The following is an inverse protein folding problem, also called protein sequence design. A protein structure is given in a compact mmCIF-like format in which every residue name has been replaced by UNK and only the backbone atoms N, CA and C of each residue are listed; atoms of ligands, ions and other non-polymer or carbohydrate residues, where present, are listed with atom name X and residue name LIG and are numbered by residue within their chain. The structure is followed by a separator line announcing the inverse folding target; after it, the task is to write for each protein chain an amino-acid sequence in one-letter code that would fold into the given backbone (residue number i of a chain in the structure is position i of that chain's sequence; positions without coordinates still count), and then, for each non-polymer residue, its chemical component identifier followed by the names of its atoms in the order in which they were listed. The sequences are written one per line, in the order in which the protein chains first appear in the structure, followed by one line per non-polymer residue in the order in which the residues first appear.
data_IF_767018309056
#
_entry.id   IF_767018309056
#
_cell.length_a   1.000
_cell.length_b   1.000
_cell.length_c   1.000
_cell.angle_alpha   90.00
_cell.angle_beta   90.00
_cell.angle_gamma   90.00
#
_symmetry.space_group_name_H-M   'P 1'
#
loop_
_entity.id
_entity.type
_entity.pdbx_description
1 polymer ?
#
# COMPACT_ATOMS: atom_id res chain seq x y z
N UNK A 1 10.47 -22.40 0.79
CA UNK A 1 9.22 -22.26 -0.62
C UNK A 1 9.10 -20.69 -0.53
N UNK A 2 9.56 -19.94 -1.97
CA UNK A 2 9.46 -18.55 -1.96
C UNK A 2 8.56 -18.05 -2.46
N UNK A 3 8.18 -17.34 -1.97
CA UNK A 3 6.78 -16.76 -2.03
C UNK A 3 6.85 -15.05 -1.96
N UNK A 4 6.28 -14.70 -3.09
CA UNK A 4 6.42 -13.25 -3.20
C UNK A 4 4.97 -12.38 -2.92
N UNK A 5 5.21 -11.22 -2.12
CA UNK A 5 3.64 -10.46 -2.13
C UNK A 5 3.36 -9.86 -3.15
N UNK A 6 2.59 -9.95 -3.13
CA UNK A 6 1.53 -9.45 -4.67
C UNK A 6 0.87 -7.99 -4.76
N UNK A 7 0.19 -8.23 -3.35
CA UNK A 7 -0.73 -6.92 -2.91
C UNK A 7 -1.65 -7.55 -1.91
N UNK A 8 -3.06 -7.06 -1.52
CA UNK A 8 -4.04 -7.46 0.26
C UNK A 8 -5.41 -6.93 -0.47
N UNK A 9 -5.73 -8.14 -0.18
CA UNK A 9 -7.28 -7.95 0.27
C UNK A 9 -7.64 -7.04 1.51
N UNK A 10 -8.41 -6.24 1.32
CA UNK A 10 -8.80 -5.68 2.21
C UNK A 10 -10.57 -5.92 2.42
N UNK A 11 -11.02 -6.09 3.92
CA UNK A 11 -12.07 -6.81 3.66
C UNK A 11 -12.61 -7.69 3.08
N UNK A 12 -13.73 -7.91 2.60
CA UNK A 12 -14.41 -9.06 1.21
C UNK A 12 -14.31 -8.37 -0.15
N UNK A 13 -14.12 -6.80 -0.52
CA UNK A 13 -14.11 -6.51 -1.85
C UNK A 13 -12.80 -5.95 -2.64
N UNK A 14 -12.44 -5.24 -1.67
CA UNK A 14 -11.13 -4.21 -1.79
C UNK A 14 -10.24 -5.18 -1.99
N UNK A 15 -9.84 -4.69 -3.32
CA UNK A 15 -8.03 -5.05 -3.70
C UNK A 15 -7.23 -4.43 -3.65
N UNK A 16 -5.42 -4.89 -3.22
CA UNK A 16 -4.75 -3.62 -3.46
C UNK A 16 -3.70 -4.30 -4.37
N UNK A 17 -3.33 -3.73 -5.53
CA UNK A 17 -2.68 -4.58 -6.53
C UNK A 17 -0.90 -3.85 -6.40
N UNK A 18 -0.21 -4.14 -5.81
CA UNK A 18 1.41 -3.39 -5.96
C UNK A 18 2.03 -3.40 -6.92
N UNK A 19 1.72 -4.16 -7.50
CA UNK A 19 2.84 -3.72 -8.91
C UNK A 19 1.97 -2.83 -9.69
N UNK A 20 0.79 -2.82 -9.83
CA UNK A 20 -0.38 -2.16 -10.59
C UNK A 20 -0.20 -0.53 -10.07
N UNK A 21 0.26 0.05 -8.51
CA UNK A 21 -0.31 0.77 -7.82
C UNK A 21 -1.71 0.68 -7.33
N UNK A 22 -2.53 -0.46 -8.24
CA UNK A 22 -4.16 0.23 -7.77
C UNK A 22 -4.91 -0.22 -6.99
N UNK A 23 -5.76 0.51 -6.10
CA UNK A 23 -6.83 0.16 -4.93
C UNK A 23 -8.26 -0.47 -6.12
N UNK A 24 -8.65 -1.07 -5.98
CA UNK A 24 -10.37 -0.92 -6.40
C UNK A 24 -11.10 -1.96 -5.85
N UNK A 25 -12.31 -1.81 -5.49
CA UNK A 25 -13.56 -2.21 -5.33
C UNK A 25 -14.23 -2.93 -6.42
N UNK A 26 -14.40 -4.42 -5.93
CA UNK A 26 -15.13 -5.65 -6.58
C UNK A 26 -15.93 -6.17 -6.05
N UNK A 27 -17.54 -5.75 -5.96
CA UNK A 27 -18.47 -5.95 -5.01
C UNK A 27 -19.20 -7.22 -5.50
N UNK A 28 -19.36 -8.32 -4.00
CA UNK A 28 -19.42 -9.35 -4.26
C UNK A 28 -21.35 -9.50 -3.51
N UNK A 29 -21.91 -8.97 -3.33
CA UNK A 29 -23.00 -9.36 -3.37
C UNK A 29 -24.43 -9.04 -4.47
N UNK A 30 -24.65 -10.49 -5.25
CA UNK A 30 -25.50 -10.62 -6.00
C UNK A 30 -27.19 -9.83 -5.97
N UNK A 31 -27.25 -9.39 -5.22
CA UNK A 31 -28.88 -8.44 -4.26
C UNK A 31 -29.18 -7.29 -5.02
N UNK A 32 -27.93 -6.36 -5.70
CA UNK A 32 -28.85 -5.16 -5.88
C UNK A 32 -27.96 -4.95 -7.19
N UNK A 33 -29.01 -4.85 -8.18
CA UNK A 33 -28.67 -4.84 -9.99
C UNK A 33 -27.55 -3.43 -10.14
N UNK A 34 -27.17 -2.91 -9.15
CA UNK A 34 -25.85 -1.62 -10.01
C UNK A 34 -24.57 -2.01 -8.68
N UNK A 35 -23.99 -2.84 -9.95
CA UNK A 35 -22.22 -2.80 -9.64
C UNK A 35 -21.55 -1.75 -9.48
N UNK A 36 -20.95 -0.72 -8.65
CA UNK A 36 -20.35 -0.02 -8.93
C UNK A 36 -18.92 -0.28 -8.40
N UNK A 37 -18.60 -0.57 -9.56
CA UNK A 37 -16.71 -0.60 -9.58
C UNK A 37 -15.82 0.67 -9.56
N UNK A 38 -15.05 0.51 -8.82
CA UNK A 38 -14.10 2.04 -8.26
C UNK A 38 -13.02 1.31 -7.92
N UNK A 39 -12.02 2.12 -8.75
CA UNK A 39 -10.81 1.95 -8.78
C UNK A 39 -9.81 3.29 -8.84
N UNK A 40 -8.39 3.67 -8.17
CA UNK A 40 -8.09 4.31 -7.60
C UNK A 40 -6.19 4.15 -8.22
N UNK A 41 -5.43 5.09 -8.81
CA UNK A 41 -3.92 4.65 -8.19
C UNK A 41 -3.39 5.53 -7.73
N UNK A 42 -2.41 5.15 -6.98
CA UNK A 42 -1.39 5.81 -6.37
C UNK A 42 -0.19 5.70 -7.03
N UNK A 43 0.52 7.28 -7.00
CA UNK A 43 1.57 7.80 -7.23
C UNK A 43 2.71 7.20 -6.37
N UNK A 44 3.98 7.27 -6.61
CA UNK A 44 4.99 6.36 -5.80
C UNK A 44 4.98 6.77 -4.27
N UNK A 45 4.93 7.75 -4.43
CA UNK A 45 4.69 8.30 -2.43
C UNK A 45 3.61 7.82 -1.69
N UNK A 46 2.51 7.64 -2.35
CA UNK A 46 1.16 7.11 -1.74
C UNK A 46 1.24 5.55 -1.99
N UNK A 47 1.91 5.24 -2.72
CA UNK A 47 2.22 3.70 -2.60
C UNK A 47 2.96 3.08 -1.86
N UNK A 48 4.24 3.80 -1.79
CA UNK A 48 4.89 3.45 -0.98
C UNK A 48 4.47 3.33 0.57
N UNK A 49 4.08 4.79 1.28
CA UNK A 49 3.20 4.83 2.40
C UNK A 49 2.04 3.81 2.39
N UNK A 50 1.47 3.80 1.73
CA UNK A 50 0.34 2.67 1.92
C UNK A 50 0.81 1.11 1.89
N UNK A 51 1.60 1.00 1.48
CA UNK A 51 2.49 -0.72 1.52
C UNK A 51 2.76 -0.42 2.50
N UNK A 52 3.69 0.35 3.48
CA UNK A 52 4.63 0.17 4.91
C UNK A 52 3.53 0.27 5.43
N UNK A 53 2.11 1.21 5.25
CA UNK A 53 1.40 0.93 6.77
C UNK A 53 0.52 -0.08 6.79
N UNK A 54 0.21 -0.88 5.41
CA UNK A 54 -0.45 -2.71 5.33
C UNK A 54 1.01 -3.10 6.34
N UNK A 55 2.12 -3.26 5.65
CA UNK A 55 3.03 -4.01 6.47
C UNK A 55 3.18 -4.08 7.69
N UNK A 56 3.47 -3.12 8.25
CA UNK A 56 3.93 -2.47 9.81
C UNK A 56 3.04 -1.75 11.01
N UNK A 57 1.80 -1.34 9.76
CA UNK A 57 1.11 -0.27 10.96
C UNK A 57 -0.46 -1.19 11.20
N UNK A 58 -0.56 -2.21 10.87
CA UNK A 58 -1.69 -3.14 11.36
C UNK A 58 -1.70 -3.18 12.93
N UNK A 59 -0.71 -3.52 13.23
CA UNK A 59 -0.41 -4.05 14.71
C UNK A 59 0.15 -3.23 15.99
N UNK A 60 1.20 -2.21 15.14
CA UNK A 60 1.44 -1.08 15.47
C UNK A 60 1.84 0.21 15.10
N UNK A 61 2.21 1.18 15.74
CA UNK A 61 2.26 2.84 15.61
C UNK A 61 3.64 2.88 15.15
N UNK A 62 3.45 3.42 13.78
CA UNK A 62 4.51 4.10 12.91
C UNK A 62 4.82 5.24 13.57
N UNK A 63 6.17 5.52 13.77
CA UNK A 63 6.90 6.94 14.09
C UNK A 63 6.29 7.70 12.72
N UNK A 64 7.21 9.17 13.19
CA UNK A 64 6.40 10.03 12.27
C UNK A 64 8.00 10.27 11.23
N UNK A 65 9.19 9.98 12.42
CA UNK A 65 10.16 9.99 11.78
C UNK A 65 10.59 8.47 10.88
N UNK A 66 10.57 7.08 11.50
CA UNK A 66 10.22 6.00 10.98
C UNK A 66 9.85 6.35 9.56
N UNK A 67 8.44 6.95 9.09
CA UNK A 67 8.21 7.10 7.80
C UNK A 67 8.63 8.35 7.01
N UNK A 68 9.31 9.01 7.35
CA UNK A 68 10.28 10.39 7.12
C UNK A 68 11.15 9.47 6.31
N UNK A 69 11.97 8.12 7.00
CA UNK A 69 13.09 7.84 7.10
C UNK A 69 13.06 6.84 5.39
N UNK A 70 12.02 6.03 5.85
CA UNK A 70 11.28 4.88 4.59
C UNK A 70 10.44 5.42 3.64
N UNK A 71 10.16 6.16 3.56
CA UNK A 71 8.80 7.07 2.17
C UNK A 71 10.12 7.86 1.61
N UNK A 72 10.71 9.12 2.47
CA UNK A 72 11.06 9.78 1.61
C UNK A 72 12.73 9.59 1.83
N UNK A 73 13.42 9.56 2.90
CA UNK A 73 14.96 9.50 2.84
C UNK A 73 15.54 8.66 1.84
N UNK A 74 14.77 7.06 1.73
CA UNK A 74 14.99 5.88 1.41
C UNK A 74 15.33 6.03 -0.31
N UNK A 75 14.16 6.88 -0.43
CA UNK A 75 14.00 6.97 -1.99
C UNK A 75 14.66 8.66 -2.70
N UNK A 76 15.81 9.30 -1.26
CA UNK A 76 16.01 10.42 -2.14
C UNK A 76 15.25 11.51 -2.21
N UNK A 77 13.85 11.57 -1.10
CA UNK A 77 13.48 12.98 -1.36
C UNK A 77 13.19 13.50 -0.24
N UNK A 78 13.26 14.30 0.04
CA UNK A 78 13.59 14.85 1.23
C UNK A 78 11.92 14.85 2.30
N UNK A 79 12.55 14.68 3.40
CA UNK A 79 10.93 14.45 4.16
C UNK A 79 10.26 16.13 4.45
N UNK A 80 9.14 16.22 4.86
CA UNK A 80 8.79 17.39 5.79
C UNK A 80 7.29 16.97 6.29
N UNK A 81 6.85 17.49 7.79
CA UNK A 81 5.58 17.38 8.30
C UNK A 81 4.41 17.97 7.52
N UNK A 82 4.57 18.89 6.06
CA UNK A 82 3.36 19.10 5.55
C UNK A 82 3.33 18.29 4.01
N UNK A 83 4.27 17.59 3.67
CA UNK A 83 4.68 16.53 2.77
C UNK A 83 3.20 15.59 3.26
N UNK A 84 4.10 14.97 4.44
CA UNK A 84 3.71 13.80 4.66
C UNK A 84 1.58 14.17 4.96
N UNK A 85 1.57 15.40 5.54
CA UNK A 85 0.20 15.95 5.24
C UNK A 85 -0.65 15.50 4.05
N UNK A 86 0.27 16.02 2.89
CA UNK A 86 -0.05 16.30 1.78
C UNK A 86 -0.62 14.76 1.48
N UNK A 87 0.28 13.79 1.50
CA UNK A 87 0.23 12.36 0.99
C UNK A 87 -0.84 11.78 1.70
N UNK A 88 -1.14 11.91 2.91
CA UNK A 88 -1.84 11.31 4.19
C UNK A 88 -3.81 11.57 3.70
N UNK A 89 -3.40 13.33 3.21
CA UNK A 89 -4.49 13.65 3.08
C UNK A 89 -5.40 12.81 1.72
N UNK A 90 -4.06 13.17 0.81
CA UNK A 90 -4.64 12.45 -0.75
C UNK A 90 -5.09 10.83 -0.55
N UNK A 91 -4.55 10.20 0.11
CA UNK A 91 -4.24 8.85 0.26
C UNK A 91 -6.02 8.64 1.11
N UNK A 92 -6.01 9.26 2.04
CA UNK A 92 -7.18 9.15 2.55
C UNK A 92 -8.67 9.53 1.73
N UNK A 93 -8.36 10.55 1.41
CA UNK A 93 -9.33 10.99 0.14
C UNK A 93 -9.78 9.44 -1.06
N UNK A 94 -8.95 9.11 -1.39
CA UNK A 94 -8.79 7.86 -2.83
C UNK A 94 -9.32 6.96 -1.64
N UNK A 95 -9.25 6.28 -0.58
CA UNK A 95 -9.17 5.46 0.43
C UNK A 95 -11.17 5.81 0.68
N UNK A 96 -11.55 6.70 0.66
CA UNK A 96 -12.97 6.86 1.19
C UNK A 96 -13.90 6.69 -0.04
N UNK A 97 -12.93 7.17 -1.40
CA UNK A 97 -13.88 6.47 -2.47
C UNK A 97 -13.86 5.38 -3.30
N UNK A 98 -13.07 4.41 -2.75
CA UNK A 98 -13.33 3.24 -2.56
C UNK A 98 -13.92 2.36 -1.70
N UNK A 99 -14.27 3.04 -0.90
CA UNK A 99 -15.24 2.90 0.40
C UNK A 99 -15.16 2.11 1.64
N UNK A 100 -13.32 2.45 1.86
CA UNK A 100 -12.72 2.69 3.38
C UNK A 100 -13.28 3.44 4.08
N UNK A 101 -13.28 2.92 5.16
CA UNK A 101 -13.74 4.22 6.43
C UNK A 101 -12.66 5.54 6.54
N UNK A 102 -13.50 6.78 6.77
CA UNK A 102 -12.19 8.01 6.37
C UNK A 102 -10.95 8.16 7.82
N UNK A 103 -11.34 6.82 8.47
CA UNK A 103 -10.17 6.78 9.92
C UNK A 103 -9.75 5.43 9.30
N UNK A 104 -9.75 5.35 8.26
CA UNK A 104 -8.62 3.57 7.72
C UNK A 104 -7.03 3.98 8.81
N UNK A 105 -6.62 5.46 8.45
CA UNK A 105 -5.91 5.72 8.62
C UNK A 105 -5.67 6.61 10.02
N UNK A 106 -5.53 5.61 10.85
CA UNK A 106 -5.55 6.77 12.19
C UNK A 106 -4.01 7.41 12.74
N UNK A 107 -3.76 9.13 13.08
CA UNK A 107 -2.54 9.30 14.24
C UNK A 107 -3.02 8.95 15.50
N UNK A 108 -2.39 8.84 16.43
CA UNK A 108 -2.61 8.23 17.59
C UNK A 108 -1.34 9.74 18.11
N UNK A 109 -1.96 10.32 19.27
CA UNK A 109 -1.25 11.51 19.67
C UNK A 109 0.04 11.16 20.22
N UNK A 110 1.08 11.65 19.58
CA UNK A 110 2.42 11.13 20.46
C UNK A 110 3.11 9.62 20.38
N UNK A 111 2.10 8.67 19.18
CA UNK A 111 2.85 7.55 18.97
C UNK A 111 2.77 7.15 18.03
N UNK A 112 2.39 7.97 16.61
CA UNK A 112 2.37 7.55 15.19
C UNK A 112 1.21 7.10 14.72
N UNK A 113 1.29 6.65 13.46
CA UNK A 113 -0.15 6.10 12.19
C UNK A 113 0.16 4.63 12.87
N UNK A 114 -1.35 4.23 12.30
CA UNK A 114 -1.58 3.07 12.37
C UNK A 114 -3.01 3.01 11.49
N UNK A 115 -3.17 1.56 11.10
CA UNK A 115 -4.24 1.24 10.29
C UNK A 115 -5.04 0.81 11.49
N UNK A 116 -6.36 1.72 11.41
CA UNK A 116 -7.62 1.23 11.98
C UNK A 116 -8.48 0.12 11.16
N UNK A 117 -7.96 -1.00 10.93
CA UNK A 117 -8.93 -1.92 10.07
C UNK A 117 -8.67 -3.05 10.23
N UNK A 118 -9.17 -4.18 10.82
CA UNK A 118 -8.74 -5.53 11.02
C UNK A 118 -8.57 -6.60 9.31
N UNK A 119 -9.24 -6.73 9.19
CA UNK A 119 -9.48 -7.41 8.15
C UNK A 119 -8.91 -7.17 6.91
N UNK A 120 -7.07 -7.06 7.37
CA UNK A 120 -6.48 -6.59 5.87
C UNK A 120 -5.65 -8.10 5.75
N UNK A 121 -5.88 -8.79 4.84
CA UNK A 121 -5.20 -9.98 3.98
C UNK A 121 -4.08 -9.93 2.85
N UNK A 122 -2.56 -10.36 3.31
CA UNK A 122 -1.87 -10.28 2.57
C UNK A 122 -1.95 -11.21 1.53
N UNK A 123 -2.33 -11.19 -0.12
CA UNK A 123 -1.83 -11.91 -1.01
C UNK A 123 -0.48 -12.23 -1.37
N UNK A 124 0.21 -13.38 -1.62
CA UNK A 124 1.51 -13.94 -2.23
C UNK A 124 1.13 -14.93 -3.33
N UNK A 125 1.90 -14.89 -4.57
CA UNK A 125 1.94 -16.06 -5.25
C UNK A 125 3.23 -16.67 -5.25
N UNK A 126 3.57 -18.40 -5.83
CA UNK A 126 4.96 -18.32 -5.63
C UNK A 126 5.81 -18.28 -6.24
N UNK A 127 6.67 -17.94 -6.29
CA UNK A 127 7.77 -17.46 -6.87
C UNK A 127 8.25 -18.46 -8.47
N UNK A 128 7.89 -19.68 -8.16
CA UNK A 128 8.04 -20.76 -8.68
C UNK A 128 7.05 -21.26 -10.01
N UNK A 129 5.74 -20.21 -10.19
CA UNK A 129 4.49 -20.30 -10.81
C UNK A 129 5.06 -19.12 -11.80
N UNK A 130 6.57 -18.14 -11.78
CA UNK A 130 6.44 -17.26 -12.60
C UNK A 130 6.48 -17.51 -14.12
N UNK A 131 6.00 -17.07 -14.68
CA UNK A 131 6.52 -16.96 -16.42
C UNK A 131 8.49 -17.25 -16.20
N UNK A 132 8.74 -17.95 -16.60
CA UNK A 132 10.42 -17.71 -16.65
C UNK A 132 11.19 -16.54 -17.57
N UNK A 133 9.95 -15.93 -18.47
CA UNK A 133 10.12 -14.47 -18.64
C UNK A 133 10.40 -13.54 -17.80
N UNK A 134 9.90 -13.25 -16.54
CA UNK A 134 9.44 -12.27 -16.19
C UNK A 134 10.75 -12.21 -14.98
N UNK A 135 11.70 -13.14 -14.52
CA UNK A 135 13.27 -12.98 -14.16
C UNK A 135 13.65 -12.29 -14.13
N UNK A 136 13.79 -12.07 -15.17
CA UNK A 136 15.59 -11.06 -15.86
C UNK A 136 15.55 -9.54 -15.55
N UNK A 137 14.40 -8.93 -14.82
CA UNK A 137 14.44 -7.16 -14.53
C UNK A 137 15.01 -6.95 -13.12
N UNK A 138 15.27 -7.67 -12.06
CA UNK A 138 16.01 -7.53 -11.00
C UNK A 138 17.32 -7.21 -10.53
N UNK A 139 18.39 -8.39 -11.59
CA UNK A 139 19.53 -8.40 -11.37
C UNK A 139 19.98 -7.54 -12.25
N UNK A 140 20.98 -6.79 -11.42
CA UNK A 140 22.22 -6.23 -11.93
C UNK A 140 22.37 -5.37 -10.49
N UNK A 141 23.62 -6.07 -9.85
CA UNK A 141 24.45 -5.33 -9.11
C UNK A 141 25.21 -4.27 -9.71
N UNK A 142 25.10 -3.11 -9.58
CA UNK A 142 26.23 -2.12 -10.56
C UNK A 142 27.62 -2.21 -9.50
N UNK A 143 28.45 -3.20 -10.00
CA UNK A 143 29.92 -3.17 -9.69
C UNK A 143 30.10 -2.40 -10.84
N UNK A 144 30.95 -1.33 -9.99
CA UNK A 144 31.92 -0.97 -10.05
C UNK A 144 32.73 -1.14 -11.10
N UNK A 145 33.32 -0.42 -12.46
CA UNK A 145 34.30 -0.56 -12.96
C UNK A 145 35.35 0.69 -12.82
N UNK A 146 36.03 0.19 -12.15
CA UNK A 146 37.64 1.71 -12.31
C UNK A 146 37.56 2.96 -13.17
#
# INVERSE_FOLDING_TARGET
MGYRLYGFMIGKEIHFDINSRRLYRLPTSQSDNNLIFASVVFNDTMMNLFLYLLKYGRHNNISKEELFHNIWEVSNLSPSSQRLWQVLNNLSKKLTLIGLPRDFIINKKGRGYTVNYEDVTPIYYRVSELPTHSIKKEEKPDTLRE
#
